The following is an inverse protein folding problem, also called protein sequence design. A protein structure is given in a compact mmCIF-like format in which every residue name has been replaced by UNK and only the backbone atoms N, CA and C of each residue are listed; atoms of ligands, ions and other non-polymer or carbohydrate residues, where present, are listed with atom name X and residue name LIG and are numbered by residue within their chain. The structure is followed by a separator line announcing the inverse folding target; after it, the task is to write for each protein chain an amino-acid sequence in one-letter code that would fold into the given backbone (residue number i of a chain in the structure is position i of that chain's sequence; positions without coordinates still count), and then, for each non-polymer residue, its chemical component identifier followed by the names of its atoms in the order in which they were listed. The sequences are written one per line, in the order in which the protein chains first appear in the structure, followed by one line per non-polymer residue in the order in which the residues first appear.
data_IF_773422234459
#
_entry.id   IF_773422234459
#
_cell.length_a   1.000
_cell.length_b   1.000
_cell.length_c   1.000
_cell.angle_alpha   90.00
_cell.angle_beta   90.00
_cell.angle_gamma   90.00
#
_symmetry.space_group_name_H-M   'P 1'
#
loop_
_entity.id
_entity.type
_entity.pdbx_description
1 polymer ?
#
# COMPACT_ATOMS: atom_id res chain seq x y z
N UNK A 1 14.72 -7.94 -1.31
CA UNK A 1 15.55 -9.25 -1.06
C UNK A 1 15.58 -9.25 0.09
N UNK A 2 15.86 -8.67 1.31
CA UNK A 2 16.42 -9.66 2.78
C UNK A 2 15.49 -10.33 3.05
N UNK A 3 14.45 -9.59 3.18
CA UNK A 3 13.13 -9.97 3.71
C UNK A 3 12.18 -11.36 2.89
N UNK A 4 12.54 -11.66 1.76
CA UNK A 4 12.27 -12.27 0.56
C UNK A 4 13.30 -14.10 0.73
N UNK A 5 14.24 -13.51 1.24
CA UNK A 5 15.21 -14.40 1.37
C UNK A 5 15.30 -15.05 2.65
N UNK A 6 14.65 -14.09 3.73
CA UNK A 6 14.80 -14.45 5.02
C UNK A 6 13.31 -15.50 5.25
N UNK A 7 12.28 -15.29 4.58
CA UNK A 7 11.15 -16.24 4.75
C UNK A 7 11.00 -17.34 3.89
N UNK A 8 11.94 -17.36 2.95
CA UNK A 8 12.01 -18.60 1.68
C UNK A 8 12.72 -19.37 3.01
N UNK A 9 14.01 -18.90 3.15
CA UNK A 9 15.31 -19.87 3.87
C UNK A 9 14.34 -20.44 5.28
N UNK A 10 13.63 -19.62 5.76
CA UNK A 10 12.81 -20.21 6.89
C UNK A 10 11.80 -21.27 7.05
N UNK A 11 11.16 -20.62 5.93
CA UNK A 11 10.15 -22.20 5.28
C UNK A 11 10.39 -22.97 4.76
N UNK A 12 11.59 -22.82 3.92
CA UNK A 12 12.70 -24.07 3.50
C UNK A 12 13.28 -25.04 4.89
N UNK A 13 13.83 -24.53 6.16
CA UNK A 13 14.15 -24.89 6.95
C UNK A 13 13.41 -25.88 7.80
N UNK A 14 12.36 -24.91 7.98
CA UNK A 14 11.56 -25.07 9.33
C UNK A 14 10.49 -26.37 8.74
N UNK A 15 9.95 -25.83 7.66
CA UNK A 15 8.46 -26.45 7.36
C UNK A 15 8.69 -27.42 5.98
N UNK A 16 9.82 -27.23 5.33
CA UNK A 16 10.10 -28.15 4.04
C UNK A 16 9.04 -27.54 3.02
N UNK A 17 8.73 -26.42 3.13
CA UNK A 17 7.91 -25.47 1.93
C UNK A 17 8.79 -24.46 1.45
N UNK A 18 7.87 -23.66 0.84
CA UNK A 18 7.68 -22.56 -0.26
C UNK A 18 6.50 -22.02 -0.56
N UNK A 19 6.77 -20.42 -0.43
CA UNK A 19 5.69 -20.05 -0.50
C UNK A 19 5.07 -19.98 -2.17
N UNK A 20 3.47 -20.48 -2.30
CA UNK A 20 3.28 -20.77 -3.44
C UNK A 20 2.82 -19.29 -4.59
N UNK A 21 3.11 -18.17 -3.97
CA UNK A 21 3.26 -16.54 -4.68
C UNK A 21 3.97 -16.00 -4.03
N UNK A 22 4.27 -14.68 -4.63
CA UNK A 22 5.24 -13.67 -3.49
C UNK A 22 4.57 -12.17 -3.90
N UNK A 23 4.13 -11.49 -3.24
CA UNK A 23 3.96 -10.02 -3.55
C UNK A 23 4.94 -8.94 -2.85
N UNK A 24 5.37 -8.52 -3.77
CA UNK A 24 6.48 -7.20 -3.77
C UNK A 24 5.66 -6.02 -3.47
N UNK A 25 5.40 -5.46 -2.07
CA UNK A 25 4.74 -4.52 -2.08
C UNK A 25 5.70 -3.33 -2.11
N UNK A 26 5.90 -2.28 -2.27
CA UNK A 26 6.80 -1.05 -2.86
C UNK A 26 6.62 -0.18 -2.09
N UNK A 27 7.35 0.92 -2.00
CA UNK A 27 7.21 1.81 -1.14
C UNK A 27 6.60 3.26 -1.38
N UNK A 28 5.67 3.19 -2.84
CA UNK A 28 4.86 3.97 -3.41
C UNK A 28 3.40 3.32 -2.99
N UNK A 29 3.68 2.82 -2.42
CA UNK A 29 1.99 1.92 -1.99
C UNK A 29 1.26 2.75 -1.32
N UNK A 30 0.08 2.60 -0.95
CA UNK A 30 -1.27 3.16 0.17
C UNK A 30 -1.56 2.53 1.39
N UNK A 31 -1.78 3.41 2.80
CA UNK A 31 -1.84 2.50 3.46
C UNK A 31 -0.51 2.57 4.77
N UNK A 32 0.04 1.13 5.42
CA UNK A 32 1.15 0.53 6.27
C UNK A 32 2.14 0.63 5.28
N UNK A 33 3.19 0.97 5.41
CA UNK A 33 4.09 0.69 4.56
C UNK A 33 5.45 -0.02 5.62
N UNK A 34 6.05 -0.84 5.32
CA UNK A 34 6.85 -1.91 5.39
C UNK A 34 8.53 -1.07 5.21
N UNK A 35 8.45 -0.13 5.02
CA UNK A 35 9.83 0.81 4.81
C UNK A 35 9.84 1.65 6.26
N UNK A 36 11.04 2.56 6.64
CA UNK A 36 11.47 3.07 7.54
C UNK A 36 10.90 4.59 7.08
N UNK A 37 11.04 5.77 7.99
CA UNK A 37 10.49 6.96 7.45
C UNK A 37 11.61 7.68 6.99
N UNK A 38 13.18 7.35 6.96
CA UNK A 38 14.20 7.44 6.94
C UNK A 38 14.58 6.70 5.49
N UNK A 39 13.90 5.65 4.92
CA UNK A 39 13.75 4.97 3.40
C UNK A 39 13.02 6.02 2.56
N UNK A 40 11.91 6.18 3.30
CA UNK A 40 10.23 6.96 2.65
C UNK A 40 11.12 8.20 2.33
N UNK A 41 12.05 8.81 3.11
CA UNK A 41 12.23 10.31 2.87
C UNK A 41 13.46 10.49 1.40
N UNK A 42 14.22 9.25 0.86
CA UNK A 42 14.84 8.94 -0.35
C UNK A 42 14.23 8.94 -1.16
N UNK A 43 12.76 8.40 -1.47
CA UNK A 43 11.91 7.91 -2.50
C UNK A 43 12.22 9.01 -3.44
N UNK A 44 12.81 10.00 -3.45
CA UNK A 44 12.29 11.22 -4.69
C UNK A 44 13.91 11.70 -5.26
N UNK A 45 14.85 10.81 -4.57
CA UNK A 45 16.41 11.27 -4.90
C UNK A 45 16.63 10.59 -6.61
N UNK A 46 17.45 11.16 -7.61
CA UNK A 46 17.54 10.74 -8.63
C UNK A 46 17.37 9.25 -8.79
N UNK A 47 18.23 8.48 -8.08
CA UNK A 47 18.79 6.94 -8.28
C UNK A 47 18.08 6.28 -7.83
N UNK A 48 16.63 6.42 -6.93
CA UNK A 48 15.68 5.86 -6.33
C UNK A 48 15.07 4.49 -7.20
N UNK A 49 14.50 5.00 -8.08
CA UNK A 49 13.70 4.40 -8.99
C UNK A 49 14.67 3.12 -9.55
N UNK A 50 16.21 3.43 -10.20
CA UNK A 50 16.59 2.36 -10.56
C UNK A 50 17.21 1.34 -9.42
N UNK A 51 17.41 1.98 -8.27
CA UNK A 51 17.73 1.09 -6.72
C UNK A 51 17.01 0.03 -6.90
N UNK A 52 15.65 0.72 -6.61
CA UNK A 52 14.10 -0.17 -6.31
C UNK A 52 14.21 -1.35 -7.52
N UNK A 53 14.56 -0.97 -8.35
CA UNK A 53 13.94 -1.79 -9.40
C UNK A 53 15.13 -2.79 -9.35
N UNK A 54 16.11 -2.71 -9.41
CA UNK A 54 17.50 -3.67 -8.72
C UNK A 54 17.36 -4.99 -7.46
N UNK A 55 16.63 -4.26 -6.77
CA UNK A 55 15.69 -4.78 -5.36
C UNK A 55 14.69 -5.90 -5.79
N UNK A 56 14.08 -5.31 -6.78
CA UNK A 56 13.05 -6.08 -7.21
C UNK A 56 13.38 -7.57 -8.38
N UNK A 57 14.72 -7.28 -8.94
CA UNK A 57 15.31 -8.56 -9.99
C UNK A 57 15.72 -9.07 -8.83
N UNK A 58 16.27 -8.64 -7.77
CA UNK A 58 17.20 -9.57 -6.47
C UNK A 58 16.36 -9.90 -6.14
N UNK A 59 14.91 -10.13 -5.46
CA UNK A 59 13.70 -10.62 -5.01
C UNK A 59 13.19 -11.62 -5.90
N UNK A 60 13.05 -10.84 -6.83
CA UNK A 60 12.81 -12.70 -8.12
C UNK A 60 13.68 -13.71 -8.74
N UNK A 61 14.96 -13.41 -8.44
CA UNK A 61 15.86 -14.23 -8.69
C UNK A 61 16.04 -14.96 -7.60
N UNK A 62 15.91 -14.60 -6.43
CA UNK A 62 16.00 -15.00 -4.82
C UNK A 62 14.62 -16.27 -4.90
N UNK A 63 13.36 -15.81 -5.45
CA UNK A 63 12.35 -16.49 -4.98
C UNK A 63 12.29 -17.84 -6.39
N UNK A 64 12.87 -17.34 -7.59
CA UNK A 64 13.15 -18.62 -8.23
C UNK A 64 14.02 -19.41 -8.40
N UNK A 65 15.34 -19.50 -7.28
CA UNK A 65 16.55 -20.56 -6.92
C UNK A 65 15.85 -21.20 -5.66
N UNK A 66 14.56 -20.81 -5.12
CA UNK A 66 13.93 -21.75 -3.95
C UNK A 66 12.61 -22.40 -5.20
N UNK A 67 12.12 -21.79 -5.90
CA UNK A 67 11.24 -22.94 -7.11
C UNK A 67 12.03 -23.84 -7.85
N UNK A 68 13.06 -23.41 -8.24
CA UNK A 68 13.73 -24.82 -8.58
C UNK A 68 13.96 -25.51 -7.85
N UNK A 69 14.52 -25.39 -6.84
CA UNK A 69 14.73 -26.27 -5.64
C UNK A 69 13.64 -27.55 -5.14
N UNK A 70 12.85 -26.66 -5.51
CA UNK A 70 11.31 -27.58 -5.32
C UNK A 70 10.32 -28.23 -6.47
N UNK A 71 11.63 -27.75 -7.60
CA UNK A 71 10.70 -28.01 -9.20
C UNK A 71 9.39 -27.62 -9.13
N UNK A 72 9.20 -26.44 -8.96
CA UNK A 72 7.93 -25.54 -9.14
C UNK A 72 8.36 -24.25 -9.54
N UNK A 73 6.95 -23.64 -9.85
CA UNK A 73 7.36 -22.19 -10.39
C UNK A 73 6.85 -21.34 -8.64
N UNK A 74 7.22 -20.22 -8.54
CA UNK A 74 6.66 -18.95 -7.70
C UNK A 74 6.64 -18.01 -8.82
N UNK A 75 5.53 -17.56 -9.10
CA UNK A 75 4.78 -16.23 -9.56
C UNK A 75 5.73 -15.06 -8.59
N UNK A 76 6.01 -13.66 -9.40
CA UNK A 76 6.05 -12.86 -8.19
C UNK A 76 5.51 -11.41 -8.87
N UNK A 77 4.43 -11.29 -8.01
CA UNK A 77 3.40 -9.92 -8.43
C UNK A 77 4.18 -8.73 -7.45
N UNK A 78 3.92 -7.80 -8.55
CA UNK A 78 4.63 -6.25 -7.44
C UNK A 78 3.60 -5.48 -7.10
N UNK A 79 3.50 -4.82 -6.34
CA UNK A 79 2.51 -3.88 -5.87
C UNK A 79 2.82 -2.38 -5.55
N UNK A 80 2.31 -1.68 -5.64
CA UNK A 80 2.42 0.19 -4.87
C UNK A 80 2.79 0.87 -6.17
N UNK A 81 2.20 1.96 -6.33
CA UNK A 81 2.34 2.97 -7.29
C UNK A 81 1.97 2.48 -8.64
N UNK A 82 1.28 2.12 -8.44
CA UNK A 82 0.69 1.48 -10.10
C UNK A 82 -0.78 1.94 -10.72
N UNK A 83 -0.59 2.83 -11.32
CA UNK A 83 -2.10 3.84 -12.29
C UNK A 83 -2.23 3.04 -13.48
N UNK A 84 -1.30 2.88 -14.70
CA UNK A 84 -1.26 3.02 -15.91
C UNK A 84 -0.53 1.95 -16.73
N UNK A 85 -0.54 1.33 -17.82
CA UNK A 85 -0.35 0.77 -18.57
C UNK A 85 0.86 0.88 -18.95
N UNK A 86 1.51 1.50 -18.17
CA UNK A 86 3.17 2.03 -18.69
C UNK A 86 3.73 1.73 -17.26
N UNK A 87 3.45 1.62 -16.12
CA UNK A 87 3.74 1.22 -15.08
C UNK A 87 3.55 -0.43 -14.82
N UNK A 88 2.66 -0.90 -15.26
CA UNK A 88 2.08 -2.39 -15.64
C UNK A 88 3.52 -2.86 -16.30
N UNK A 89 3.38 -2.30 -17.70
CA UNK A 89 4.81 -2.79 -18.52
C UNK A 89 6.18 -3.12 -17.69
N UNK A 90 6.49 -1.48 -17.08
CA UNK A 90 7.50 -1.53 -16.40
C UNK A 90 7.39 -2.55 -15.47
N UNK A 91 6.31 -3.20 -14.92
CA UNK A 91 6.59 -4.17 -14.00
C UNK A 91 6.98 -5.62 -14.19
N UNK A 92 6.89 -5.86 -15.61
CA UNK A 92 6.76 -7.20 -16.32
C UNK A 92 8.53 -6.96 -16.83
N UNK A 93 9.00 -5.92 -17.36
CA UNK A 93 9.88 -5.77 -18.01
C UNK A 93 10.90 -6.32 -16.74
N UNK A 94 10.73 -5.89 -15.19
CA UNK A 94 11.45 -6.42 -14.27
C UNK A 94 11.35 -7.88 -13.88
N UNK A 95 10.56 -8.52 -14.17
CA UNK A 95 10.10 -10.16 -14.65
C UNK A 95 9.19 -10.25 -13.44
N UNK A 96 8.31 -9.50 -12.91
CA UNK A 96 7.06 -9.67 -12.28
C UNK A 96 6.06 -10.22 -13.12
N UNK A 97 5.19 -11.29 -12.51
CA UNK A 97 4.21 -12.08 -13.47
C UNK A 97 2.42 -11.48 -13.90
N UNK A 98 2.68 -10.48 -12.37
CA UNK A 98 1.60 -9.78 -11.87
C UNK A 98 1.60 -8.58 -11.49
N UNK A 99 0.56 -7.50 -11.15
CA UNK A 99 0.60 -6.63 -10.88
C UNK A 99 -1.05 -6.41 -9.71
N UNK A 100 -0.69 -6.09 -8.27
CA UNK A 100 -1.86 -5.76 -7.21
C UNK A 100 -1.41 -4.11 -7.22
N UNK A 101 -3.16 -3.43 -7.72
CA UNK A 101 -3.79 -2.42 -7.77
C UNK A 101 -4.92 -2.12 -6.72
N UNK A 102 -4.90 -1.29 -5.68
CA UNK A 102 -5.88 -0.64 -4.80
C UNK A 102 -6.44 1.12 -5.30
N UNK A 103 -5.54 1.83 -5.33
CA UNK A 103 -5.94 3.07 -4.88
C UNK A 103 -6.89 3.36 -6.00
N UNK A 104 -6.34 3.28 -7.12
CA UNK A 104 -7.17 3.68 -8.83
C UNK A 104 -8.61 2.86 -8.97
N UNK A 105 -8.64 1.42 -8.04
CA UNK A 105 -10.38 0.60 -7.58
C UNK A 105 -11.17 1.52 -7.17
N UNK A 106 -10.56 2.19 -6.04
CA UNK A 106 -11.41 3.49 -4.85
C UNK A 106 -12.53 4.35 -5.78
N UNK A 107 -11.35 5.30 -7.01
CA UNK A 107 -12.88 6.15 -7.69
C UNK A 107 -12.98 5.08 -8.87
N UNK A 108 -13.81 3.83 -8.63
CA UNK A 108 -14.60 3.59 -9.43
C UNK A 108 -16.10 3.60 -9.04
N UNK A 109 -17.29 3.55 -10.58
CA UNK A 109 -19.00 3.28 -9.97
C UNK A 109 -19.17 2.03 -9.17
N UNK A 110 -18.18 1.03 -9.30
CA UNK A 110 -18.74 -0.12 -8.68
C UNK A 110 -17.94 -0.28 -6.99
N UNK A 111 -17.33 1.21 -6.81
CA UNK A 111 -16.52 0.85 -5.12
C UNK A 111 -17.65 0.92 -4.38
N UNK A 112 -18.17 0.72 -3.40
CA UNK A 112 -19.29 0.89 -2.68
C UNK A 112 -18.71 1.70 -1.49
N UNK A 113 -17.72 2.25 -1.54
CA UNK A 113 -17.02 3.76 -0.37
C UNK A 113 -18.28 4.61 -0.77
N UNK A 114 -18.57 5.14 -0.08
CA UNK A 114 -19.32 6.91 -0.16
C UNK A 114 -18.50 7.33 -1.00
N UNK A 115 -19.94 7.86 -1.47
CA UNK A 115 -19.08 9.49 -2.93
C UNK A 115 -18.26 10.13 -2.40
N UNK A 116 -18.16 10.92 -0.85
CA UNK A 116 -17.05 11.83 -0.73
C UNK A 116 -15.78 11.22 -0.11
N UNK A 117 -16.11 9.74 0.21
CA UNK A 117 -14.45 9.06 0.13
C UNK A 117 -14.08 9.14 -1.15
N UNK A 118 -14.89 8.47 -2.35
CA UNK A 118 -14.25 8.59 -3.76
C UNK A 118 -13.61 10.31 -4.05
N UNK A 119 -14.57 10.85 -3.96
CA UNK A 119 -14.34 12.31 -4.42
C UNK A 119 -13.12 13.03 -3.23
N UNK A 120 -12.61 12.70 -1.97
CA UNK A 120 -11.10 13.03 -1.56
C UNK A 120 -10.18 12.02 -2.48
N UNK A 121 -10.20 11.41 -3.15
CA UNK A 121 -9.05 10.77 -4.00
C UNK A 121 -9.26 11.59 -5.03
N UNK A 122 -10.13 11.86 -5.83
CA UNK A 122 -10.22 12.52 -6.81
C UNK A 122 -9.61 13.74 -6.65
N UNK A 123 -10.19 14.64 -5.76
CA UNK A 123 -9.42 15.96 -5.22
C UNK A 123 -7.87 16.03 -4.77
N UNK A 124 -6.99 14.70 -4.37
CA UNK A 124 -5.83 14.90 -3.94
C UNK A 124 -4.70 15.42 -4.89
N UNK A 125 -4.18 16.43 -3.98
CA UNK A 125 -2.73 17.03 -4.89
C UNK A 125 -1.54 16.47 -4.24
N UNK A 126 -0.70 16.45 -4.88
CA UNK A 126 0.84 15.86 -3.97
C UNK A 126 0.89 16.68 -2.68
N UNK A 127 0.83 17.74 -2.85
CA UNK A 127 0.77 18.31 -1.88
C UNK A 127 0.02 17.77 -0.51
N UNK A 128 -0.87 17.17 -0.52
CA UNK A 128 -2.14 16.33 0.14
C UNK A 128 -1.45 14.92 0.79
N UNK A 129 -0.51 14.81 -0.09
CA UNK A 129 -0.26 13.41 0.30
C UNK A 129 1.38 13.36 1.30
N UNK A 130 0.92 12.90 2.41
CA UNK A 130 1.72 12.76 3.79
C UNK A 130 2.27 11.36 4.26
N UNK A 131 3.29 11.36 5.04
CA UNK A 131 3.56 9.65 5.98
C UNK A 131 3.33 10.28 6.73
N UNK A 132 2.48 9.35 7.80
CA UNK A 132 1.43 9.83 8.75
C UNK A 132 2.18 8.31 9.79
N UNK A 133 2.20 8.54 11.59
CA UNK A 133 2.42 7.37 12.11
C UNK A 133 1.36 6.75 12.77
N UNK A 134 0.89 5.35 12.53
CA UNK A 134 0.12 5.06 12.77
C UNK A 134 -0.13 4.01 14.00
N UNK A 135 -0.97 4.14 15.15
CA UNK A 135 -1.65 3.64 16.08
C UNK A 135 -0.88 2.15 16.14
N UNK A 136 -0.37 1.93 15.16
CA UNK A 136 -0.19 0.42 14.65
C UNK A 136 1.59 0.34 14.89
N UNK A 137 1.99 1.70 14.60
CA UNK A 137 3.40 1.46 15.30
C UNK A 137 4.36 1.71 13.62
N UNK A 138 3.85 1.67 12.54
CA UNK A 138 4.08 1.82 11.05
C UNK A 138 3.75 3.10 10.59
N UNK A 139 4.80 3.60 9.69
CA UNK A 139 4.26 4.74 8.71
C UNK A 139 3.41 4.14 7.99
N UNK A 140 2.45 4.92 7.64
CA UNK A 140 1.26 5.22 6.50
C UNK A 140 1.24 6.30 5.61
N UNK A 141 1.10 5.95 4.00
CA UNK A 141 0.64 6.89 3.70
C UNK A 141 -0.89 7.48 3.16
N UNK A 142 -1.03 8.69 3.50
CA UNK A 142 -2.90 9.46 3.59
C UNK A 142 -2.84 10.47 2.98
N UNK A 143 -4.00 10.71 2.53
CA UNK A 143 -4.65 12.30 2.19
C UNK A 143 -4.39 13.15 3.37
N UNK A 144 -4.07 14.27 3.44
CA UNK A 144 -3.82 15.45 4.31
C UNK A 144 -5.27 15.78 4.51
N UNK A 145 -6.05 15.48 5.97
CA UNK A 145 -7.19 16.29 6.48
C UNK A 145 -7.56 16.81 7.82
N UNK A 146 -8.37 17.65 8.23
CA UNK A 146 -8.70 17.86 9.49
C UNK A 146 -8.49 16.84 10.74
N UNK A 147 -8.84 15.71 9.95
CA UNK A 147 -8.75 14.44 11.39
C UNK A 147 -6.92 14.33 11.85
N UNK A 148 -6.51 14.51 10.06
CA UNK A 148 -4.36 14.49 10.67
C UNK A 148 -3.92 15.18 11.58
N UNK A 149 -4.61 16.47 11.37
CA UNK A 149 -4.58 18.16 12.21
C UNK A 149 -5.16 17.48 13.61
N UNK A 150 -6.23 17.32 13.85
CA UNK A 150 -6.24 17.17 14.90
C UNK A 150 -5.96 16.27 15.64
N UNK A 151 -5.46 14.88 15.29
CA UNK A 151 -4.74 13.75 16.31
C UNK A 151 -3.48 13.78 16.14
N UNK A 152 -2.87 15.07 15.40
CA UNK A 152 -1.23 15.69 15.74
C UNK A 152 -1.30 16.39 16.79
N UNK A 153 -2.56 17.40 17.24
CA UNK A 153 -2.10 18.50 18.19
C UNK A 153 -2.58 17.30 19.76
N UNK A 154 -3.49 16.90 19.61
CA UNK A 154 -4.00 16.03 20.96
C UNK A 154 -5.05 14.88 20.14
N UNK A 155 -4.46 13.60 21.47
CA UNK A 155 -5.67 12.61 21.56
C UNK A 155 -6.86 12.50 21.22
N UNK A 156 -7.66 11.44 20.00
CA UNK A 156 -9.08 11.36 20.52
C UNK A 156 -9.05 10.55 21.44
N UNK A 157 -10.42 10.73 22.15
CA UNK A 157 -11.37 9.52 22.85
C UNK A 157 -11.16 8.83 22.50
N UNK A 158 -11.34 7.38 22.36
CA UNK A 158 -11.91 6.46 22.08
C UNK A 158 -13.12 5.41 22.98
N UNK A 159 -13.70 5.91 23.02
CA UNK A 159 -15.48 5.49 22.95
C UNK A 159 -15.65 4.03 23.02
N UNK A 160 -15.08 3.55 22.06
CA UNK A 160 -15.27 1.89 21.41
C UNK A 160 -14.31 1.49 20.84
N UNK A 161 -13.61 0.08 21.35
CA UNK A 161 -12.34 -0.76 21.04
C UNK A 161 -13.17 -1.67 20.17
N UNK A 162 -12.53 -2.12 18.74
CA UNK A 162 -12.92 -2.88 18.26
C UNK A 162 -11.96 -4.63 18.30
N UNK A 163 -11.24 -4.30 19.27
CA UNK A 163 -10.62 -5.42 19.55
C UNK A 163 -9.33 -5.69 18.66
N UNK A 164 -9.34 -4.72 17.25
CA UNK A 164 -8.68 -5.30 16.17
C UNK A 164 -6.72 -5.81 16.08
N UNK A 165 -6.35 -5.31 17.15
CA UNK A 165 -4.64 -5.32 17.51
C UNK A 165 -5.16 -5.84 19.24
N UNK A 166 -4.13 -6.86 18.95
CA UNK A 166 -3.66 -7.82 20.10
C UNK A 166 -2.56 -6.49 21.58
N UNK A 167 -2.24 -6.05 20.81
CA UNK A 167 -1.05 -5.21 21.89
C UNK A 167 -1.70 -3.66 21.69
N UNK A 168 -3.16 -3.33 21.32
CA UNK A 168 -3.37 -1.89 21.26
C UNK A 168 -3.88 -2.01 22.46
N UNK A 169 -3.28 -0.53 23.25
CA UNK A 169 -4.33 -0.20 24.07
C UNK A 169 -4.52 0.92 24.37
N UNK A 170 -6.24 1.20 24.21
CA UNK A 170 -7.25 2.72 23.77
C UNK A 170 -6.98 3.48 24.57
N UNK A 171 -6.65 3.46 25.99
CA UNK A 171 -5.88 4.87 26.65
C UNK A 171 -4.66 5.22 26.19
N UNK A 172 -3.71 4.72 25.26
CA UNK A 172 -2.15 5.32 24.92
C UNK A 172 -2.52 5.05 23.38
N UNK A 173 -3.15 4.84 22.62
CA UNK A 173 -3.26 4.66 21.38
C UNK A 173 -3.96 6.58 21.59
N UNK A 174 -3.32 7.23 20.06
CA UNK A 174 -3.61 8.38 19.50
C UNK A 174 -4.88 8.54 18.84
N UNK A 175 -5.67 7.62 18.83
CA UNK A 175 -7.00 7.77 17.75
C UNK A 175 -7.10 5.67 17.58
N UNK A 176 -8.58 5.62 17.05
CA UNK A 176 -8.88 4.10 16.96
C UNK A 176 -8.43 3.96 15.49
N UNK A 177 -7.65 3.34 15.16
CA UNK A 177 -7.30 2.89 13.56
C UNK A 177 -8.74 2.69 13.25
N UNK A 178 -8.98 2.01 13.34
CA UNK A 178 -10.52 0.69 12.73
C UNK A 178 -11.82 2.46 12.53
N UNK A 179 -11.60 2.54 13.94
CA UNK A 179 -13.14 3.26 13.51
C UNK A 179 -12.78 4.93 12.87
N UNK A 180 -11.25 5.19 12.58
CA UNK A 180 -10.93 6.08 11.50
C UNK A 180 -11.45 5.70 10.38
N UNK A 181 -11.26 4.63 9.92
CA UNK A 181 -11.10 3.96 8.43
C UNK A 181 -12.32 3.74 8.38
N UNK A 182 -13.13 3.51 9.19
CA UNK A 182 -14.57 3.26 9.06
C UNK A 182 -15.53 4.34 9.17
N UNK A 183 -15.35 5.44 9.58
CA UNK A 183 -15.85 7.40 9.20
C UNK A 183 -15.35 7.81 7.90
N UNK A 184 -14.04 7.20 7.44
CA UNK A 184 -13.71 7.61 6.34
C UNK A 184 -14.29 7.16 5.03
N UNK A 185 -14.69 5.80 4.92
CA UNK A 185 -15.20 5.39 4.27
C UNK A 185 -17.21 5.57 4.07
N UNK A 186 -17.17 5.33 5.32
CA UNK A 186 -19.17 5.94 5.20
C UNK A 186 -18.87 7.56 4.74
N UNK A 187 -18.19 8.07 4.11
CA UNK A 187 -18.07 9.54 3.83
C UNK A 187 -17.70 10.57 4.83
N UNK A 188 -17.54 10.84 6.03
CA UNK A 188 -17.15 11.14 7.16
C UNK A 188 -15.49 11.37 7.25
N UNK A 189 -15.39 12.04 5.59
CA UNK A 189 -13.73 12.17 5.15
C UNK A 189 -12.85 13.20 6.44
N UNK A 190 -13.75 14.34 7.12
CA UNK A 190 -13.40 15.07 7.95
C UNK A 190 -12.74 14.42 9.80
N UNK A 191 -13.37 13.74 9.52
CA UNK A 191 -13.22 13.12 11.10
C UNK A 191 -12.60 11.68 10.95
N UNK A 192 -12.26 11.25 9.59
CA UNK A 192 -11.67 9.89 9.08
C UNK A 192 -10.25 9.56 8.70
N UNK A 193 -9.79 8.51 8.74
CA UNK A 193 -8.23 8.53 7.70
C UNK A 193 -8.39 7.93 6.86
N UNK A 194 -7.64 8.65 5.56
CA UNK A 194 -8.10 8.15 3.94
C UNK A 194 -6.23 7.68 3.98
N UNK A 195 -6.03 6.48 3.41
CA UNK A 195 -4.89 6.02 2.88
C UNK A 195 -4.96 5.86 1.59
N UNK A 196 -3.86 6.22 0.95
CA UNK A 196 -3.44 6.56 -0.48
C UNK A 196 -2.31 6.02 -0.83
N UNK A 197 -2.20 5.22 -2.18
CA UNK A 197 -1.06 5.51 -2.96
C UNK A 197 -0.39 6.77 -3.35
N UNK A 198 0.98 6.68 -3.31
CA UNK A 198 1.62 8.06 -3.97
C UNK A 198 1.16 8.65 -4.75
N UNK A 199 0.62 7.95 -6.01
CA UNK A 199 0.36 8.41 -7.01
C UNK A 199 -1.25 9.06 -7.25
N UNK A 200 -1.94 8.97 -6.15
CA UNK A 200 -3.45 9.38 -6.03
C UNK A 200 -3.77 10.39 -6.69
N UNK A 201 -2.58 11.89 -6.50
CA UNK A 201 -2.91 12.70 -7.52
C UNK A 201 -2.96 12.55 -8.82
N UNK A 202 -3.02 11.75 -9.54
CA UNK A 202 -3.31 11.23 -10.84
C UNK A 202 -4.57 10.90 -11.13
N UNK A 203 -5.65 10.64 -10.17
CA UNK A 203 -6.89 10.58 -10.32
C UNK A 203 -7.21 11.72 -10.53
N UNK A 204 -8.59 12.05 -11.79
CA UNK A 204 -8.80 13.17 -12.09
C UNK A 204 -10.52 12.79 -12.31
N UNK A 205 -11.06 11.85 -12.28
CA UNK A 205 -12.55 10.98 -12.05
C UNK A 205 -12.78 10.36 -11.76
N UNK A 206 -14.42 9.55 -11.51
CA UNK A 206 -14.50 8.66 -11.12
C UNK A 206 -15.41 7.71 -11.96
N UNK A 207 -14.36 6.90 -12.38
CA UNK A 207 -14.44 6.26 -14.06
C UNK A 207 -14.94 4.55 -13.51
N UNK A 208 -15.57 3.59 -14.41
CA UNK A 208 -15.87 2.16 -14.15
C UNK A 208 -14.83 1.29 -13.92
N UNK A 209 -14.70 0.18 -13.47
CA UNK A 209 -13.56 -0.93 -13.04
C UNK A 209 -13.62 -1.46 -14.51
N UNK A 210 -14.49 -1.77 -15.72
CA UNK A 210 -14.09 -1.63 -16.97
C UNK A 210 -12.91 -0.90 -17.85
N UNK A 211 -13.10 0.10 -17.75
CA UNK A 211 -12.40 1.23 -18.33
C UNK A 211 -10.69 1.85 -17.02
N UNK A 212 -10.89 1.29 -16.23
CA UNK A 212 -9.78 1.05 -15.42
C UNK A 212 -8.81 -0.17 -15.92
N UNK A 213 -9.50 -1.10 -16.17
CA UNK A 213 -8.57 -2.61 -16.57
C UNK A 213 -8.12 -2.28 -18.23
N UNK A 214 -8.96 -1.79 -18.91
CA UNK A 214 -8.71 -1.21 -20.45
C UNK A 214 -7.59 -0.34 -20.24
N UNK A 215 -7.39 0.72 -19.24
CA UNK A 215 -5.98 1.46 -18.44
C UNK A 215 -4.88 0.69 -18.81
N UNK A 216 -5.34 -0.02 -17.64
CA UNK A 216 -3.61 -0.89 -17.74
C UNK A 216 -3.32 -1.75 -18.42
N UNK A 217 -4.54 -2.92 -19.49
CA UNK A 217 -3.92 -3.23 -20.24
C UNK A 217 -4.84 -3.32 -21.34
N UNK A 218 -3.79 -2.17 -22.27
CA UNK A 218 -4.69 -1.78 -23.46
C UNK A 218 -4.76 -2.81 -24.91
#
# INVERSE_FOLDING_TARGET
AKSAQVICKMWDRKYKRIPDLLVIEGPLAGGHLGFSREELNHLYEPDYEANYDDEIRRIIACVHEYGEKYGVHIPVITAGGIMNARQVQHAFALGAEGVQVATPFVTTEECDAAPAYKQAYVNAKKEDIEIVTSPVGMPGRAIHNAFLEKVAQQKEHITHCFRCLEKCNPTQAPYCITQALIRAVEGDVENGLIFCGDNVQYLDHIGTVEELVHALFP
#
